data_IF_171555354720
#
_entry.id   IF_171555354720
#
_cell.length_a   1.000
_cell.length_b   1.000
_cell.length_c   1.000
_cell.angle_alpha   90.00
_cell.angle_beta   90.00
_cell.angle_gamma   90.00
#
_symmetry.space_group_name_H-M   'P 1'
#
loop_
_entity.id
_entity.type
_entity.pdbx_description
1 polymer ?
#
# COMPACT_ATOMS: atom_id res chain seq x y z
N UNK A 1 -16.77 -12.26 -5.45
CA UNK A 1 -15.80 -12.43 -5.77
C UNK A 1 -15.87 -14.19 -5.40
N UNK A 2 -14.84 -14.69 -6.41
CA UNK A 2 -14.88 -16.66 -6.46
C UNK A 2 -13.68 -16.65 -5.19
N UNK A 3 -13.93 -17.39 -4.15
CA UNK A 3 -12.88 -18.16 -3.29
C UNK A 3 -12.11 -18.41 -4.13
N UNK A 4 -10.91 -18.37 -3.85
CA UNK A 4 -9.77 -19.05 -4.63
C UNK A 4 -9.92 -20.59 -4.38
N UNK A 5 -9.80 -21.58 -5.53
CA UNK A 5 -9.37 -22.89 -5.68
C UNK A 5 -7.76 -23.07 -5.08
N UNK A 6 -8.20 -24.58 -4.22
CA UNK A 6 -6.62 -25.06 -3.58
C UNK A 6 -6.46 -26.05 -4.09
N UNK A 7 -7.34 -26.71 -4.82
CA UNK A 7 -7.50 -27.73 -5.97
C UNK A 7 -7.40 -27.69 -6.93
N UNK A 8 -6.67 -28.63 -8.20
CA UNK A 8 -6.96 -28.80 -9.59
C UNK A 8 -8.40 -29.48 -9.50
N UNK A 9 -8.91 -30.14 -8.40
CA UNK A 9 -9.82 -31.23 -8.99
C UNK A 9 -8.64 -32.56 -9.49
N UNK A 10 -9.87 -33.52 -9.95
CA UNK A 10 -9.23 -34.42 -10.54
C UNK A 10 -9.21 -34.62 -12.52
N UNK A 11 -8.01 -34.52 -12.90
CA UNK A 11 -8.02 -34.39 -14.43
C UNK A 11 -7.37 -35.47 -14.83
N UNK A 12 -7.86 -35.85 -16.24
CA UNK A 12 -7.76 -36.49 -16.53
C UNK A 12 -6.18 -37.14 -17.17
N UNK A 13 -5.18 -37.68 -17.34
CA UNK A 13 -3.80 -37.43 -17.38
C UNK A 13 -3.90 -38.84 -18.48
N UNK A 14 -3.58 -39.95 -18.95
CA UNK A 14 -3.68 -40.62 -19.53
C UNK A 14 -5.18 -41.81 -19.78
N UNK A 15 -4.91 -42.62 -20.21
CA UNK A 15 -6.92 -43.09 -20.61
C UNK A 15 -7.46 -43.33 -19.40
N UNK A 16 -7.13 -44.64 -18.41
CA UNK A 16 -7.21 -44.71 -17.22
C UNK A 16 -6.44 -43.81 -15.85
N UNK A 17 -5.58 -42.93 -16.49
CA UNK A 17 -4.56 -42.39 -15.24
C UNK A 17 -5.27 -41.07 -14.61
N UNK A 18 -5.65 -40.65 -13.47
CA UNK A 18 -6.06 -39.24 -13.39
C UNK A 18 -4.65 -38.87 -12.38
N UNK A 19 -4.82 -37.15 -12.69
CA UNK A 19 -3.66 -36.54 -12.19
C UNK A 19 -5.01 -35.27 -10.93
N UNK A 20 -4.25 -35.05 -9.60
CA UNK A 20 -4.67 -34.21 -8.73
C UNK A 20 -3.97 -33.79 -8.29
N UNK A 21 -3.39 -32.21 -8.47
CA UNK A 21 -2.80 -31.33 -7.26
C UNK A 21 -3.72 -30.64 -6.06
N UNK A 22 -3.09 -30.53 -5.27
CA UNK A 22 -3.88 -30.00 -3.89
C UNK A 22 -2.70 -29.36 -3.23
N UNK A 23 -2.84 -27.84 -2.89
CA UNK A 23 -2.19 -27.54 -1.72
C UNK A 23 -2.73 -28.19 -0.20
N UNK A 24 -1.48 -28.22 0.74
CA UNK A 24 -1.40 -28.85 1.82
C UNK A 24 -1.85 -28.04 3.17
N UNK A 25 -2.89 -28.04 4.01
CA UNK A 25 -3.07 -27.35 5.27
C UNK A 25 -1.52 -26.68 5.83
N UNK A 26 -0.57 -27.12 5.97
CA UNK A 26 0.50 -26.72 6.65
C UNK A 26 1.20 -26.28 5.42
N UNK A 27 0.73 -25.73 4.84
CA UNK A 27 1.76 -24.89 3.58
C UNK A 27 2.34 -26.44 2.59
N UNK A 28 2.69 -26.14 1.38
CA UNK A 28 3.43 -26.84 0.42
C UNK A 28 2.09 -27.50 -0.75
N UNK A 29 2.24 -28.35 -1.51
CA UNK A 29 1.35 -29.48 -2.20
C UNK A 29 1.33 -30.78 -2.26
N UNK A 30 0.57 -31.15 -2.85
CA UNK A 30 0.08 -33.11 -2.84
C UNK A 30 0.09 -33.13 -4.08
N UNK A 31 0.90 -33.85 -4.88
CA UNK A 31 0.25 -34.35 -6.66
C UNK A 31 0.24 -36.02 -5.85
N UNK A 32 -0.91 -36.51 -6.78
CA UNK A 32 -1.69 -37.93 -6.77
C UNK A 32 -1.87 -38.14 -8.18
N UNK A 33 -1.51 -39.43 -8.23
CA UNK A 33 -2.01 -39.79 -9.43
C UNK A 33 -2.93 -41.50 -9.20
N UNK A 34 -4.15 -41.58 -9.95
CA UNK A 34 -5.03 -42.59 -9.64
C UNK A 34 -5.12 -43.26 -10.94
N UNK A 35 -5.42 -44.51 -10.79
CA UNK A 35 -5.84 -45.45 -11.44
C UNK A 35 -7.03 -46.41 -11.30
N UNK A 36 -8.24 -45.77 -11.87
CA UNK A 36 -9.82 -46.27 -11.28
C UNK A 36 -9.89 -46.40 -9.66
N UNK A 37 -9.29 -44.97 -9.12
CA UNK A 37 -9.94 -44.46 -7.90
C UNK A 37 -8.38 -44.97 -6.50
N UNK A 38 -7.33 -45.77 -7.16
CA UNK A 38 -6.38 -46.61 -6.71
C UNK A 38 -5.57 -45.56 -6.87
N UNK A 39 -4.94 -44.74 -5.62
CA UNK A 39 -3.36 -44.01 -5.65
C UNK A 39 -2.31 -44.75 -6.19
N UNK A 40 -1.79 -44.66 -7.57
CA UNK A 40 -0.61 -45.65 -7.81
C UNK A 40 0.98 -44.56 -7.70
N UNK A 41 1.05 -43.40 -7.71
CA UNK A 41 2.03 -42.04 -7.25
C UNK A 41 1.35 -41.24 -6.36
N UNK A 42 2.20 -40.62 -5.46
CA UNK A 42 1.86 -39.46 -4.36
C UNK A 42 3.02 -39.04 -4.50
N UNK A 43 3.44 -37.65 -4.51
CA UNK A 43 4.72 -36.70 -4.10
C UNK A 43 4.20 -35.30 -3.56
N UNK A 44 4.50 -35.39 -2.19
CA UNK A 44 4.35 -33.60 -1.56
C UNK A 44 5.70 -32.96 -1.48
N UNK A 45 5.70 -31.69 -1.92
CA UNK A 45 6.60 -30.50 -2.48
C UNK A 45 6.12 -29.28 -1.50
N UNK A 46 7.17 -28.61 -1.19
CA UNK A 46 7.34 -27.11 -0.60
C UNK A 46 6.59 -25.95 -1.80
N UNK A 47 7.46 -25.95 -2.81
CA UNK A 47 6.73 -25.60 -4.11
C UNK A 47 6.13 -25.85 -4.55
N UNK A 48 5.17 -25.04 -5.60
CA UNK A 48 4.59 -25.83 -6.77
C UNK A 48 5.21 -27.14 -7.36
N UNK A 49 4.22 -28.11 -7.60
CA UNK A 49 4.92 -29.20 -8.24
C UNK A 49 5.32 -28.98 -9.74
N UNK A 50 4.59 -28.14 -10.65
CA UNK A 50 5.38 -27.67 -12.18
C UNK A 50 6.65 -26.85 -12.22
N UNK A 51 6.70 -26.38 -11.46
CA UNK A 51 8.41 -25.87 -10.81
C UNK A 51 9.52 -26.49 -11.10
N UNK A 52 9.21 -27.88 -10.38
CA UNK A 52 10.33 -29.17 -10.32
C UNK A 52 10.85 -30.00 -11.02
N UNK A 53 11.16 -29.92 -12.07
CA UNK A 53 11.51 -31.11 -13.06
C UNK A 53 11.73 -32.38 -12.51
N UNK A 54 12.42 -32.35 -11.00
CA UNK A 54 12.75 -33.92 -10.35
C UNK A 54 11.29 -34.97 -9.71
N UNK A 55 10.40 -33.88 -9.72
CA UNK A 55 8.99 -34.46 -9.99
C UNK A 55 8.30 -35.33 -10.26
N UNK A 56 8.41 -34.75 -11.74
CA UNK A 56 7.95 -35.87 -13.11
C UNK A 56 8.30 -37.11 -13.08
N UNK A 57 9.83 -36.96 -12.98
CA UNK A 57 10.52 -38.35 -12.68
C UNK A 57 10.59 -39.19 -11.59
N UNK A 58 10.28 -38.78 -10.61
CA UNK A 58 9.49 -39.42 -9.38
C UNK A 58 8.38 -40.32 -9.63
N UNK A 59 7.14 -39.66 -9.73
CA UNK A 59 5.76 -39.62 -10.25
C UNK A 59 6.29 -40.70 -11.22
N UNK A 60 6.38 -40.37 -12.09
CA UNK A 60 6.45 -41.65 -13.63
C UNK A 60 7.04 -43.00 -13.16
N UNK A 61 8.17 -42.67 -12.60
CA UNK A 61 9.13 -44.23 -11.87
C UNK A 61 7.60 -44.56 -11.13
N UNK A 62 7.32 -44.08 -9.99
CA UNK A 62 6.17 -44.79 -8.91
C UNK A 62 5.14 -45.24 -10.28
N UNK A 63 4.73 -44.81 -10.94
CA UNK A 63 3.33 -44.94 -12.13
C UNK A 63 3.92 -46.40 -13.14
N UNK A 64 5.33 -46.01 -13.33
CA UNK A 64 5.84 -47.21 -14.06
C UNK A 64 5.74 -48.50 -13.19
N UNK A 65 6.02 -48.57 -12.42
CA UNK A 65 5.98 -49.37 -11.15
C UNK A 65 4.98 -50.17 -10.57
N UNK A 66 3.71 -49.71 -10.88
CA UNK A 66 2.28 -50.13 -10.34
C UNK A 66 1.63 -50.29 -11.88
N UNK A 67 2.03 -50.26 -12.98
CA UNK A 67 1.17 -50.06 -14.75
C UNK A 67 1.93 -50.70 -15.16
N UNK A 68 1.21 -50.62 -16.42
CA UNK A 68 1.43 -51.30 -17.71
C UNK A 68 2.03 -50.07 -18.69
N UNK A 69 2.13 -48.91 -18.47
CA UNK A 69 2.78 -47.54 -19.14
C UNK A 69 3.98 -47.78 -18.91
N UNK A 70 3.77 -47.35 -20.09
CA UNK A 70 6.16 -46.78 -20.49
C UNK A 70 6.04 -45.48 -19.85
N UNK A 71 7.61 -45.67 -18.50
CA UNK A 71 7.74 -44.38 -18.25
C UNK A 71 7.94 -43.08 -19.00
N UNK A 72 8.14 -43.42 -20.15
CA UNK A 72 8.36 -42.10 -21.32
C UNK A 72 7.19 -41.66 -21.40
N UNK A 73 6.36 -42.51 -21.65
CA UNK A 73 4.84 -41.81 -22.02
C UNK A 73 4.18 -40.90 -20.66
N UNK A 74 4.36 -41.73 -19.27
CA UNK A 74 3.52 -41.11 -18.31
C UNK A 74 4.55 -39.54 -18.21
N UNK A 75 5.67 -39.70 -18.11
CA UNK A 75 6.83 -38.65 -18.01
C UNK A 75 6.13 -37.64 -18.85
N UNK A 76 6.08 -37.88 -20.11
CA UNK A 76 5.48 -36.42 -21.41
C UNK A 76 4.36 -36.03 -20.73
N UNK A 77 3.04 -37.17 -20.55
CA UNK A 77 2.03 -36.66 -19.94
C UNK A 77 1.78 -35.57 -19.01
N UNK A 78 2.68 -35.98 -17.82
CA UNK A 78 3.19 -34.99 -16.39
C UNK A 78 3.58 -33.82 -17.12
N UNK A 79 4.31 -34.06 -17.93
CA UNK A 79 5.36 -32.51 -18.44
C UNK A 79 4.49 -31.40 -18.87
N UNK A 80 3.37 -32.26 -20.22
CA UNK A 80 2.53 -31.54 -20.95
C UNK A 80 1.47 -30.92 -20.00
N UNK A 81 0.90 -31.54 -18.97
CA UNK A 81 -0.23 -31.17 -18.08
C UNK A 81 0.58 -30.01 -17.42
N UNK A 82 1.67 -30.44 -16.47
CA UNK A 82 2.35 -29.02 -15.91
C UNK A 82 2.43 -27.89 -16.56
N UNK A 83 2.90 -27.98 -17.51
CA UNK A 83 3.23 -26.83 -18.84
C UNK A 83 1.95 -26.36 -18.93
N UNK A 84 1.02 -26.84 -19.61
CA UNK A 84 -0.14 -26.34 -19.66
C UNK A 84 -1.09 -25.63 -18.43
N UNK A 85 -0.93 -26.27 -17.26
CA UNK A 85 -1.99 -25.64 -16.43
C UNK A 85 -1.24 -24.83 -15.76
N UNK A 86 -0.16 -24.81 -15.23
CA UNK A 86 1.48 -23.49 -15.78
C UNK A 86 0.65 -22.06 -16.36
N UNK A 87 0.36 -22.46 -17.94
CA UNK A 87 -0.25 -21.22 -18.39
C UNK A 87 -1.60 -21.35 -18.35
N UNK A 88 -2.68 -21.56 -18.17
CA UNK A 88 -3.89 -21.25 -17.65
C UNK A 88 -4.42 -20.38 -17.01
N UNK A 89 -5.51 -19.91 -16.96
CA UNK A 89 -6.20 -19.10 -15.76
C UNK A 89 -6.40 -19.97 -14.81
N UNK A 90 -6.55 -20.90 -14.52
CA UNK A 90 -6.86 -21.95 -13.39
C UNK A 90 -5.61 -22.25 -12.72
N UNK A 91 -4.57 -22.23 -13.37
CA UNK A 91 -2.79 -22.57 -12.45
C UNK A 91 -2.83 -21.03 -12.13
N UNK A 92 -3.14 -20.03 -12.43
CA UNK A 92 -2.80 -18.98 -12.14
C UNK A 92 -3.47 -18.03 -10.83
N UNK A 93 -4.37 -18.74 -11.19
CA UNK A 93 -6.17 -18.50 -9.65
C UNK A 93 -5.47 -19.75 -8.66
N UNK A 94 -5.13 -20.89 -8.74
CA UNK A 94 -4.85 -21.78 -7.99
C UNK A 94 -4.09 -21.26 -6.84
N UNK A 95 -4.32 -21.00 -5.56
CA UNK A 95 -3.95 -21.07 -4.11
C UNK A 95 -3.32 -21.97 -3.05
N UNK A 96 -1.94 -21.80 -2.53
CA UNK A 96 -1.91 -22.43 -1.43
C UNK A 96 -2.62 -22.27 -0.46
N UNK A 97 -3.32 -23.06 0.38
CA UNK A 97 -3.37 -22.95 1.71
C UNK A 97 -3.57 -21.51 2.51
N UNK A 98 -1.99 -21.52 2.53
CA UNK A 98 -1.69 -20.13 3.63
C UNK A 98 -2.08 -18.94 3.26
N UNK A 99 -1.98 -18.76 1.80
CA UNK A 99 -2.87 -17.72 1.22
C UNK A 99 -3.94 -17.55 0.89
N UNK A 100 -4.76 -18.69 0.21
CA UNK A 100 -6.15 -18.81 0.23
C UNK A 100 -7.09 -18.24 2.01
N UNK A 101 -6.13 -19.03 3.11
CA UNK A 101 -6.93 -18.63 4.30
C UNK A 101 -6.89 -16.78 4.38
N UNK A 102 -5.60 -16.24 4.42
CA UNK A 102 -5.46 -14.88 4.82
C UNK A 102 -6.22 -13.97 3.35
N UNK A 103 -6.44 -14.53 2.19
CA UNK A 103 -7.70 -13.75 1.20
C UNK A 103 -8.72 -13.98 1.66
N UNK A 104 -9.23 -15.15 2.11
CA UNK A 104 -10.93 -15.38 2.51
C UNK A 104 -11.11 -15.02 3.92
N UNK A 105 -9.73 -14.54 4.34
CA UNK A 105 -10.42 -13.83 5.72
C UNK A 105 -10.15 -12.55 5.67
N UNK A 106 -9.66 -11.62 4.92
CA UNK A 106 -9.59 -10.10 4.39
C UNK A 106 -11.05 -9.91 4.39
N UNK A 107 -11.89 -9.12 4.90
CA UNK A 107 -12.58 -8.19 4.59
C UNK A 107 -12.89 -7.05 4.02
N UNK A 108 -11.61 -6.12 4.21
CA UNK A 108 -11.23 -5.06 3.55
C UNK A 108 -10.00 -4.64 3.83
N UNK A 109 -9.48 -3.52 3.14
CA UNK A 109 -8.26 -3.24 2.89
C UNK A 109 -7.87 -1.53 2.65
N UNK A 110 -7.78 -1.09 3.68
CA UNK A 110 -7.91 0.16 3.78
C UNK A 110 -6.15 0.97 3.52
N UNK A 111 -5.76 1.82 2.37
CA UNK A 111 -4.59 2.22 2.40
C UNK A 111 -4.60 3.61 2.75
N UNK A 112 -4.01 4.17 3.97
CA UNK A 112 -4.04 5.26 4.18
C UNK A 112 -2.66 6.11 3.88
N UNK A 113 -2.68 6.72 3.24
CA UNK A 113 -1.44 7.82 3.03
C UNK A 113 -1.47 9.15 3.99
N UNK A 114 -1.58 8.88 5.29
CA UNK A 114 -0.59 9.21 6.12
C UNK A 114 0.95 9.57 5.85
N UNK A 115 1.38 9.81 6.48
CA UNK A 115 3.38 10.25 6.67
C UNK A 115 3.38 9.44 7.81
N UNK A 116 4.11 8.52 8.17
CA UNK A 116 4.56 7.63 7.43
C UNK A 116 2.84 6.73 6.54
N UNK A 117 3.03 6.40 5.17
CA UNK A 117 1.92 5.95 4.47
C UNK A 117 2.05 4.33 4.90
N UNK A 118 0.54 3.68 5.47
CA UNK A 118 -0.09 2.44 6.12
C UNK A 118 -1.36 1.71 5.48
N UNK A 119 -0.74 0.43 5.19
CA UNK A 119 -2.08 -0.32 4.90
C UNK A 119 -2.48 -1.09 6.00
N UNK A 120 -4.09 -0.74 6.52
CA UNK A 120 -4.80 -1.47 7.21
C UNK A 120 -5.45 -2.90 6.65
N UNK A 121 -5.39 -4.01 7.08
CA UNK A 121 -5.98 -5.31 6.52
C UNK A 121 -7.01 -5.44 7.91
N UNK A 122 -8.16 -5.41 7.42
CA UNK A 122 -9.42 -5.50 8.27
C UNK A 122 -9.97 -6.88 7.98
N UNK A 123 -10.24 -7.77 9.02
CA UNK A 123 -10.06 -9.45 9.03
C UNK A 123 -11.39 -9.09 9.23
N UNK A 124 -12.89 -10.64 8.79
CA UNK A 124 -13.82 -11.10 9.38
C UNK A 124 -14.07 -10.89 10.80
N UNK A 125 -12.57 -11.26 11.56
CA UNK A 125 -13.27 -11.53 12.63
C UNK A 125 -13.04 -9.94 13.48
N UNK A 126 -12.99 -8.87 12.79
CA UNK A 126 -12.88 -7.87 13.58
C UNK A 126 -11.59 -7.11 13.90
N UNK A 127 -10.43 -7.69 13.43
CA UNK A 127 -9.36 -7.60 13.98
C UNK A 127 -8.62 -6.98 13.05
N UNK A 128 -7.74 -5.87 13.45
CA UNK A 128 -6.75 -5.45 11.92
C UNK A 128 -5.09 -5.60 12.05
N UNK A 129 -4.81 -5.81 10.43
CA UNK A 129 -3.19 -5.92 10.77
C UNK A 129 -3.22 -4.56 9.84
N UNK A 130 -2.12 -4.26 10.66
CA UNK A 130 -1.35 -2.72 9.81
C UNK A 130 0.03 -3.16 9.32
N UNK A 131 0.52 -3.05 8.39
CA UNK A 131 1.59 -3.04 7.55
C UNK A 131 2.40 -1.56 7.01
N UNK A 132 3.14 -1.30 6.92
CA UNK A 132 4.24 0.00 6.57
C UNK A 132 4.37 -0.50 5.13
N UNK A 133 4.43 0.33 4.05
CA UNK A 133 4.69 0.01 2.51
C UNK A 133 5.87 -0.80 2.85
N UNK A 134 7.24 -0.32 3.24
CA UNK A 134 8.25 -1.11 2.96
C UNK A 134 8.09 -2.86 3.44
N UNK A 135 7.24 -2.92 4.51
CA UNK A 135 7.08 -4.27 4.59
C UNK A 135 6.17 -4.75 3.23
N UNK A 136 5.50 -4.30 2.83
CA UNK A 136 4.68 -4.90 1.58
C UNK A 136 5.66 -4.91 0.14
N UNK A 137 6.71 -3.80 0.11
CA UNK A 137 7.40 -3.46 -0.48
C UNK A 137 8.76 -4.97 -0.77
N UNK A 138 9.43 -5.21 0.56
CA UNK A 138 9.88 -6.24 0.79
C UNK A 138 9.38 -7.59 1.79
N UNK A 139 7.97 -7.95 1.32
CA UNK A 139 7.40 -9.29 1.82
C UNK A 139 8.69 -10.14 2.48
N UNK A 140 8.09 -9.91 3.63
CA UNK A 140 8.93 -11.28 4.88
C UNK A 140 7.87 -12.38 5.38
N UNK A 141 8.00 -13.55 5.14
CA UNK A 141 6.97 -14.25 5.38
C UNK A 141 6.71 -14.45 7.15
N UNK A 142 8.05 -13.68 7.61
CA UNK A 142 7.84 -13.79 8.95
C UNK A 142 6.74 -12.84 9.42
N UNK A 143 6.71 -11.73 8.70
CA UNK A 143 5.93 -10.88 9.49
C UNK A 143 4.15 -10.85 9.00
N UNK A 144 3.55 -11.86 8.08
CA UNK A 144 2.77 -12.73 7.57
C UNK A 144 2.23 -13.79 8.84
N UNK A 145 3.08 -14.71 8.80
CA UNK A 145 3.02 -15.36 9.93
C UNK A 145 3.01 -14.82 11.64
N UNK A 146 3.73 -13.93 11.94
CA UNK A 146 3.54 -13.41 13.01
C UNK A 146 1.93 -12.95 13.28
N UNK A 147 1.34 -12.01 12.02
CA UNK A 147 0.19 -11.25 12.15
C UNK A 147 -0.84 -12.90 12.10
N UNK A 148 -0.99 -13.91 11.58
CA UNK A 148 -1.61 -14.61 11.93
C UNK A 148 -1.83 -15.29 13.09
N UNK A 149 -0.20 -15.84 13.69
CA UNK A 149 -0.21 -16.26 15.17
C UNK A 149 -0.74 -15.76 15.61
N UNK A 150 -0.39 -14.33 16.38
CA UNK A 150 -1.62 -13.17 17.14
C UNK A 150 -2.77 -13.20 16.88
N UNK A 151 -3.69 -13.46 16.00
CA UNK A 151 -4.78 -13.41 15.79
C UNK A 151 -5.77 -15.26 15.89
N UNK A 152 -5.11 -16.10 15.37
CA UNK A 152 -5.89 -17.06 15.21
C UNK A 152 -5.31 -18.31 16.22
N UNK A 153 -3.80 -18.08 16.66
CA UNK A 153 -3.17 -18.74 17.64
C UNK A 153 -2.62 -20.46 16.83
N UNK A 154 -2.42 -20.17 15.76
CA UNK A 154 -1.98 -21.00 14.81
C UNK A 154 -1.46 -20.82 14.23
N UNK A 155 -0.56 -21.68 13.36
CA UNK A 155 0.95 -21.62 12.42
C UNK A 155 0.26 -21.63 10.95
N UNK A 156 0.31 -20.58 10.13
CA UNK A 156 -0.41 -20.21 8.87
C UNK A 156 1.20 -20.83 8.09
N UNK A 157 2.54 -20.97 8.11
CA UNK A 157 3.08 -21.55 7.54
C UNK A 157 3.38 -20.84 6.09
N UNK A 158 3.13 -19.20 6.41
CA UNK A 158 3.23 -18.95 4.62
C UNK A 158 4.49 -19.00 4.13
N UNK A 159 4.81 -18.77 2.43
CA UNK A 159 6.24 -18.20 2.11
C UNK A 159 5.93 -17.19 1.71
N UNK A 160 7.12 -16.66 1.08
CA UNK A 160 7.31 -15.09 0.47
C UNK A 160 6.27 -14.99 -0.77
N UNK A 161 6.58 -16.04 -1.22
CA UNK A 161 5.31 -16.88 -2.70
C UNK A 161 3.94 -15.50 -2.37
N UNK A 162 3.53 -16.72 -1.06
CA UNK A 162 2.00 -16.83 -0.78
C UNK A 162 1.65 -15.25 -0.08
N UNK A 163 3.03 -14.45 0.57
CA UNK A 163 2.70 -13.32 1.12
C UNK A 163 2.33 -12.19 -0.31
N UNK A 164 3.32 -12.37 -1.33
CA UNK A 164 3.52 -11.36 -2.67
C UNK A 164 1.42 -11.74 -2.54
N UNK A 165 1.17 -13.42 -3.24
CA UNK A 165 0.06 -13.44 -3.72
C UNK A 165 -1.30 -12.62 -2.54
N UNK A 166 -1.16 -12.47 -1.51
CA UNK A 166 -1.58 -11.89 -0.17
C UNK A 166 -1.47 -10.25 -0.81
N UNK A 167 -0.49 -9.89 -0.90
CA UNK A 167 -0.18 -8.32 -0.99
C UNK A 167 -1.36 -8.11 -2.53
N UNK A 168 -0.59 -8.82 -3.76
CA UNK A 168 -1.09 -8.54 -4.90
C UNK A 168 -3.23 -8.77 -4.79
N UNK A 169 -3.59 -9.67 -4.10
CA UNK A 169 -4.81 -9.53 -3.53
C UNK A 169 -5.17 -7.87 -2.90
N UNK A 170 -4.49 -7.50 -2.02
CA UNK A 170 -5.06 -6.27 -1.11
C UNK A 170 -5.24 -5.33 -2.02
N UNK A 171 -3.92 -5.21 -3.04
CA UNK A 171 -3.91 -3.89 -3.84
C UNK A 171 -4.81 -4.00 -4.65
N UNK A 172 -5.09 -5.07 -5.45
CA UNK A 172 -6.44 -5.09 -6.00
C UNK A 172 -7.72 -4.69 -5.44
N UNK A 173 -8.41 -4.86 -4.05
CA UNK A 173 -9.32 -4.35 -3.91
C UNK A 173 -9.82 -2.92 -2.76
N UNK A 174 -8.49 -2.88 -2.55
CA UNK A 174 -7.73 -1.30 -1.67
C UNK A 174 -8.71 -0.41 -1.68
N UNK A 175 -8.96 -0.17 -0.68
CA UNK A 175 -9.69 1.63 -0.53
C UNK A 175 -8.32 3.00 -0.82
N UNK A 176 -8.11 3.61 -1.05
CA UNK A 176 -7.12 4.38 -0.68
C UNK A 176 -8.17 5.58 0.41
N UNK A 177 -7.64 6.16 1.55
CA UNK A 177 -8.57 7.09 2.48
C UNK A 177 -6.86 7.87 2.51
N UNK A 178 -7.55 9.01 2.07
CA UNK A 178 -6.57 10.15 3.03
C UNK A 178 -7.22 9.93 4.58
N UNK A 179 -6.08 9.83 5.53
CA UNK A 179 -6.80 10.16 6.57
C UNK A 179 -6.20 11.65 7.12
N UNK A 180 -7.25 12.19 6.88
CA UNK A 180 -6.84 13.99 7.56
C UNK A 180 -7.19 13.26 8.93
N UNK A 181 -5.47 13.26 9.84
CA UNK A 181 -5.79 14.05 10.89
C UNK A 181 -6.28 15.53 10.09
N UNK A 182 -7.01 15.99 10.58
CA UNK A 182 -7.70 17.43 10.92
C UNK A 182 -6.63 17.68 11.58
N UNK A 183 -5.47 18.50 11.16
CA UNK A 183 -4.21 18.87 12.28
C UNK A 183 -4.88 20.32 12.66
N UNK A 184 -5.74 20.68 13.65
CA UNK A 184 -5.99 21.75 13.95
C UNK A 184 -4.80 22.69 14.52
N UNK A 185 -4.14 22.13 14.83
CA UNK A 185 -2.52 22.51 15.53
C UNK A 185 -1.74 23.89 14.09
N UNK A 186 -2.07 23.35 12.65
CA UNK A 186 -1.50 23.64 11.61
C UNK A 186 -2.53 25.18 11.18
N UNK A 187 -3.79 24.91 11.78
CA UNK A 187 -4.76 25.96 10.89
C UNK A 187 -4.59 27.38 11.62
N UNK A 188 -4.03 27.16 12.92
CA UNK A 188 -3.55 28.22 13.43
C UNK A 188 -2.02 28.84 12.99
N UNK A 189 -1.26 27.84 13.12
CA UNK A 189 -0.20 28.58 12.31
C UNK A 189 -0.05 29.00 10.87
N UNK A 190 -0.72 28.22 10.04
CA UNK A 190 -1.43 29.17 8.81
C UNK A 190 -2.36 30.43 8.87
N UNK A 191 -2.76 30.38 9.91
CA UNK A 191 -3.63 32.00 9.93
C UNK A 191 -2.50 32.87 10.73
N UNK A 192 -1.94 32.66 11.58
CA UNK A 192 -0.91 33.44 11.91
C UNK A 192 -0.02 33.55 11.36
N UNK A 193 0.77 33.33 10.64
CA UNK A 193 1.48 33.52 9.16
C UNK A 193 0.90 34.13 8.29
N UNK A 194 -0.30 34.21 7.66
CA UNK A 194 -0.89 35.11 6.49
C UNK A 194 -1.22 36.13 7.20
N UNK A 195 -1.54 36.21 8.43
CA UNK A 195 -1.68 37.93 9.36
C UNK A 195 -0.38 38.60 9.27
N UNK A 196 1.18 37.72 9.53
CA UNK A 196 2.03 38.66 9.88
C UNK A 196 2.56 39.06 8.10
N UNK A 197 2.37 38.02 6.91
CA UNK A 197 2.82 38.17 6.09
C UNK A 197 1.84 39.53 5.41
N UNK A 198 0.55 39.81 5.68
CA UNK A 198 -0.39 40.66 5.59
C UNK A 198 0.20 41.95 6.34
N UNK A 199 0.89 42.03 7.11
CA UNK A 199 1.41 43.40 7.63
C UNK A 199 2.98 43.96 7.21
N UNK A 200 3.29 42.69 7.12
CA UNK A 200 4.61 42.95 6.06
C UNK A 200 4.82 43.92 4.85
N UNK A 201 5.94 44.51 4.67
CA UNK A 201 6.09 45.33 3.69
C UNK A 201 7.18 44.90 2.41
N UNK A 202 6.57 43.48 1.55
CA UNK A 202 7.89 42.91 1.04
C UNK A 202 7.79 42.95 0.07
N UNK A 203 9.45 42.96 -0.35
CA UNK A 203 10.08 43.95 -1.16
C UNK A 203 10.14 42.82 -2.50
N UNK A 204 10.37 43.94 -3.89
CA UNK A 204 10.23 43.01 -4.86
C UNK A 204 11.65 42.65 -5.53
N UNK A 205 12.80 42.96 -4.58
CA UNK A 205 14.40 42.83 -4.53
C UNK A 205 14.16 41.09 -4.05
N UNK A 206 14.87 40.81 -5.13
CA UNK A 206 15.24 39.22 -5.15
C UNK A 206 16.35 39.07 -3.87
N UNK A 207 17.23 40.00 -4.02
CA UNK A 207 18.87 39.66 -2.82
C UNK A 207 17.85 39.86 -1.65
N UNK A 208 16.87 40.62 -1.10
CA UNK A 208 16.41 40.73 0.88
C UNK A 208 16.05 39.45 1.21
N UNK A 209 15.55 38.67 0.29
CA UNK A 209 15.17 37.35 0.44
C UNK A 209 16.29 36.94 1.65
N UNK A 210 17.59 37.03 1.56
CA UNK A 210 18.43 36.37 2.34
C UNK A 210 18.41 37.43 3.96
N UNK A 211 18.02 38.29 3.61
CA UNK A 211 17.99 39.23 5.16
C UNK A 211 16.63 39.42 5.78
N UNK A 212 15.68 39.45 4.88
CA UNK A 212 14.33 40.20 5.47
C UNK A 212 13.48 38.18 5.52
N UNK A 213 13.97 37.49 4.45
CA UNK A 213 12.72 36.09 4.26
C UNK A 213 11.96 36.00 3.58
N UNK A 214 11.90 37.05 2.91
CA UNK A 214 10.79 36.75 1.68
C UNK A 214 11.13 37.98 1.17
N UNK A 215 10.11 37.87 -0.16
CA UNK A 215 10.56 38.40 -1.60
C UNK A 215 8.86 37.66 -1.97
N UNK A 216 8.85 39.40 -3.02
CA UNK A 216 7.43 38.99 -3.72
C UNK A 216 8.40 38.64 -5.40
N UNK A 217 7.97 37.85 -6.35
CA UNK A 217 8.28 37.40 -7.26
C UNK A 217 7.14 36.79 -8.26
N UNK A 218 6.58 38.03 -9.20
CA UNK A 218 5.43 38.20 -9.79
C UNK A 218 3.97 38.21 -9.10
N UNK A 219 3.28 37.13 -8.96
CA UNK A 219 1.83 36.95 -8.54
C UNK A 219 2.20 36.48 -6.83
N UNK A 220 3.22 35.47 -6.51
CA UNK A 220 4.08 35.01 -5.47
C UNK A 220 4.60 35.25 -4.63
N UNK A 221 4.30 35.07 -3.10
CA UNK A 221 5.22 35.49 -2.27
C UNK A 221 6.24 34.40 -1.87
N UNK A 222 7.41 34.60 -2.23
CA UNK A 222 8.61 33.15 -1.85
C UNK A 222 9.19 33.21 -0.75
N UNK A 223 9.57 32.93 0.41
CA UNK A 223 9.44 32.69 1.54
C UNK A 223 10.99 31.81 1.68
N UNK A 224 11.78 31.96 2.06
CA UNK A 224 13.38 31.22 2.75
C UNK A 224 12.83 30.61 3.97
N UNK A 225 13.79 29.46 3.55
CA UNK A 225 13.09 27.99 4.88
C UNK A 225 13.80 28.32 6.04
N UNK A 226 14.72 29.69 6.62
CA UNK A 226 15.16 29.69 7.80
C UNK A 226 13.52 30.88 8.42
N UNK A 227 12.88 31.58 7.51
CA UNK A 227 11.99 32.30 7.98
C UNK A 227 10.50 31.33 8.29
N UNK A 228 10.34 30.36 7.64
CA UNK A 228 9.41 29.33 7.69
C UNK A 228 9.94 28.46 9.40
N UNK A 229 10.96 28.04 9.21
CA UNK A 229 11.25 27.42 10.51
C UNK A 229 11.56 27.99 11.95
N UNK A 230 12.06 29.27 11.81
CA UNK A 230 11.63 31.15 12.68
C UNK A 230 10.19 30.82 13.07
N UNK A 231 9.39 30.77 11.63
CA UNK A 231 7.92 30.74 12.35
C UNK A 231 7.07 29.38 12.81
N UNK A 232 7.48 28.67 12.48
CA UNK A 232 7.09 26.95 13.11
C UNK A 232 7.69 27.16 15.12
N UNK A 233 8.95 27.73 14.97
CA UNK A 233 9.13 27.74 15.99
C UNK A 233 8.87 29.00 17.15
N UNK A 234 8.14 30.13 16.83
CA UNK A 234 6.87 30.66 18.02
C UNK A 234 5.68 30.06 17.98
N UNK A 235 5.03 28.85 17.41
CA UNK A 235 4.24 28.10 17.93
C UNK A 235 4.71 26.77 18.64
N UNK A 236 5.49 26.75 18.88
CA UNK A 236 6.48 25.46 19.36
C UNK A 236 6.46 24.23 18.78
N UNK A 237 6.86 24.69 17.33
CA UNK A 237 6.96 23.60 16.36
C UNK A 237 8.42 23.47 15.70
N UNK A 238 9.22 21.99 15.84
CA UNK A 238 10.09 21.75 15.18
C UNK A 238 10.68 22.06 13.68
N UNK A 239 11.95 21.71 13.69
CA UNK A 239 12.26 21.14 12.40
C UNK A 239 11.70 19.91 11.24
N UNK A 240 11.33 18.81 12.71
CA UNK A 240 10.82 17.97 12.16
C UNK A 240 9.32 18.07 11.49
N UNK A 241 8.39 19.06 12.07
CA UNK A 241 6.91 19.25 11.25
C UNK A 241 7.44 20.40 10.29
N UNK A 242 8.75 20.78 9.33
CA UNK A 242 7.98 21.48 8.18
C UNK A 242 7.90 20.91 7.23
N UNK A 243 8.14 19.25 7.13
CA UNK A 243 6.95 18.63 6.17
C UNK A 243 5.88 18.83 6.19
N UNK A 244 5.60 18.14 7.01
CA UNK A 244 4.15 17.89 7.91
C UNK A 244 3.13 19.35 7.31
N UNK A 245 3.76 20.73 7.86
CA UNK A 245 3.56 21.99 7.22
C UNK A 245 3.52 22.78 5.80
N UNK A 246 4.51 21.96 5.36
CA UNK A 246 4.05 22.10 3.29
C UNK A 246 3.47 21.21 3.12
N UNK A 247 2.92 20.03 3.26
CA UNK A 247 2.38 19.33 3.09
C UNK A 247 0.96 20.23 3.36
N UNK A 248 0.53 20.81 4.60
CA UNK A 248 -0.79 20.83 4.37
C UNK A 248 -1.19 22.25 4.14
N UNK A 249 -0.06 23.16 3.86
CA UNK A 249 -0.22 24.66 3.12
C UNK A 249 -0.08 24.59 1.69
N UNK A 250 0.13 23.20 1.03
CA UNK A 250 -0.27 22.90 -0.24
C UNK A 250 -1.27 22.69 -0.44
N UNK A 251 -1.80 21.40 -0.12
CA UNK A 251 -3.32 21.46 0.64
C UNK A 251 -4.17 22.26 0.90
N UNK A 252 -3.96 23.25 1.80
CA UNK A 252 -4.92 24.39 1.97
C UNK A 252 -4.72 25.87 0.53
N UNK A 253 -4.31 25.34 -0.50
CA UNK A 253 -4.11 26.25 -1.89
C UNK A 253 -2.99 27.14 -1.37
N UNK A 254 -2.44 27.26 -0.28
CA UNK A 254 -1.51 28.28 0.11
C UNK A 254 -0.42 28.43 -0.31
N UNK A 255 0.14 27.06 -0.70
CA UNK A 255 1.41 26.92 -1.39
C UNK A 255 1.25 26.89 -2.16
N UNK A 256 1.71 26.96 -3.51
CA UNK A 256 1.60 26.80 -4.90
C UNK A 256 2.40 25.61 -5.39
N UNK A 257 3.63 25.04 -4.51
CA UNK A 257 4.24 24.17 -5.29
C UNK A 257 5.44 23.54 -4.04
N UNK A 258 5.81 22.53 -4.46
CA UNK A 258 7.11 22.22 -3.60
C UNK A 258 8.13 23.03 -3.63
N UNK A 259 9.04 22.81 -2.15
CA UNK A 259 10.06 23.38 -2.31
C UNK A 259 11.21 23.62 -3.26
N UNK A 260 10.99 25.28 -3.80
CA UNK A 260 11.55 24.83 -5.23
C UNK A 260 13.10 25.71 -5.26
N UNK A 261 14.00 25.68 -6.02
CA UNK A 261 15.06 26.31 -6.12
C UNK A 261 14.97 27.68 -6.79
N UNK A 262 15.62 28.94 -5.85
CA UNK A 262 15.44 30.10 -6.71
C UNK A 262 17.17 30.67 -6.33
N UNK A 263 17.33 30.87 -7.73
CA UNK A 263 18.67 31.08 -7.72
C UNK A 263 18.90 33.05 -7.94
N UNK A 264 19.67 33.15 -6.82
CA UNK A 264 20.06 34.77 -6.50
C UNK A 264 21.35 34.95 -6.64
N UNK A 265 21.81 35.47 -8.21
CA UNK A 265 23.49 36.19 -8.30
C UNK A 265 24.20 34.16 -8.75
N UNK A 266 25.03 33.81 -7.39
CA UNK A 266 25.98 32.52 -7.54
C UNK A 266 25.41 31.86 -6.34
N UNK A 267 24.45 31.94 -5.97
CA UNK A 267 23.47 30.88 -4.51
C UNK A 267 22.30 30.47 -4.97
N UNK A 268 21.63 29.53 -4.33
CA UNK A 268 20.29 28.64 -4.95
C UNK A 268 20.08 28.69 -3.27
N UNK A 269 18.93 29.08 -3.24
CA UNK A 269 17.86 28.71 -2.32
C UNK A 269 17.05 27.89 -2.10
N UNK A 270 16.52 27.41 -1.17
CA UNK A 270 15.31 26.28 -2.04
C UNK A 270 14.27 27.09 -1.09
N UNK A 271 13.62 27.60 -2.09
CA UNK A 271 12.35 28.95 -0.87
C UNK A 271 10.93 27.80 -1.36
N UNK A 272 10.45 28.28 -0.49
CA UNK A 272 8.79 28.08 -0.53
C UNK A 272 7.59 29.15 -1.19
N UNK A 273 6.77 28.55 -2.20
CA UNK A 273 6.31 29.61 -2.99
C UNK A 273 4.66 29.83 -2.59
N UNK A 274 4.53 30.82 -1.85
CA UNK A 274 2.96 31.01 -1.48
C UNK A 274 2.51 32.03 -2.72
N UNK A 275 0.34 31.77 -2.41
CA UNK A 275 -0.33 32.66 -3.66
C UNK A 275 -0.55 33.96 -2.72
N UNK A 276 0.29 34.75 -3.52
CA UNK A 276 -0.37 35.87 -2.71
C UNK A 276 -2.12 36.06 -2.92
N UNK A 277 -2.94 35.85 -3.81
CA UNK A 277 -4.44 35.69 -3.71
C UNK A 277 -5.46 35.33 -2.63
N UNK A 278 -4.46 34.11 -2.07
CA UNK A 278 -5.27 33.72 -0.56
C UNK A 278 -5.30 34.60 0.61
N UNK A 279 -4.38 35.78 0.55
CA UNK A 279 -4.14 36.75 1.39
C UNK A 279 -5.18 37.82 1.36
N UNK A 280 -5.60 37.97 0.08
CA UNK A 280 -6.42 39.12 -0.17
C UNK A 280 -8.22 38.81 -0.13
N UNK A 281 -8.59 37.53 0.37
CA UNK A 281 -9.49 37.34 0.04
C UNK A 281 -10.49 36.91 1.72
N UNK A 282 -9.88 37.25 2.52
CA UNK A 282 -10.26 37.15 3.98
C UNK A 282 -10.41 38.40 4.07
N UNK A 283 -9.54 39.66 4.08
CA UNK A 283 -9.86 40.71 4.74
C UNK A 283 -10.64 42.04 4.14
N UNK A 284 -11.13 41.22 3.32
CA UNK A 284 -12.56 41.81 2.98
C UNK A 284 -14.09 40.88 3.63
N UNK A 285 -14.01 40.18 4.61
CA UNK A 285 -14.62 39.13 5.16
C UNK A 285 -15.06 39.51 6.59
N UNK A 286 -13.98 40.19 7.47
CA UNK A 286 -14.27 41.16 8.48
C UNK A 286 -15.01 42.49 8.59
N UNK A 287 -15.04 43.44 8.16
CA UNK A 287 -15.58 44.54 8.35
C UNK A 287 -17.18 44.56 8.12
N UNK A 288 -17.88 43.07 8.20
CA UNK A 288 -19.25 43.27 8.05
C UNK A 288 -19.61 42.60 9.45
N UNK A 289 -19.44 43.15 10.84
CA UNK A 289 -20.18 42.92 11.64
C UNK A 289 -20.72 44.81 11.87
N UNK A 290 -21.91 44.64 11.07
CA UNK A 290 -22.63 46.20 11.70
C UNK A 290 -23.56 45.23 12.92
N UNK A 291 -23.45 46.39 13.79
CA UNK A 291 -24.65 46.39 14.96
C UNK A 291 -25.99 45.60 14.58
N UNK A 292 -25.96 44.67 15.87
CA UNK A 292 -27.63 45.18 16.60
C UNK A 292 -27.61 44.65 17.74
N UNK A 293 -27.40 46.44 17.91
CA UNK A 293 -27.94 46.52 19.68
C UNK A 293 -28.78 47.46 19.71
N UNK A 294 -29.73 46.80 20.73
CA UNK A 294 -30.97 47.85 20.75
C UNK A 294 -32.75 47.25 19.77
N UNK A 295 -33.59 46.26 19.56
CA UNK A 295 -34.94 47.32 20.33
C UNK A 295 -35.31 46.14 21.57
N UNK A 296 -35.49 46.55 22.92
CA UNK A 296 -36.40 46.17 23.74
C UNK A 296 -38.17 46.89 23.59
N UNK A 297 -38.88 46.03 23.45
CA UNK A 297 -40.02 46.56 23.98
C UNK A 297 -40.99 47.55 23.35
N UNK A 298 -42.02 46.79 23.04
CA UNK A 298 -43.51 47.20 23.61
C UNK A 298 -44.66 46.77 22.35
N UNK A 299 -45.30 46.13 23.49
CA UNK A 299 -46.75 45.74 23.70
C UNK A 299 -47.38 44.91 22.17
#
# INVERSE_FOLDING_TARGET
>A
MTSGQTSTGIVPLLSDLEIEICAKDCGGWSTVITQKGITVAKEDTKTEPWVQTEIVKKLSKQVGNKTAYKSGAIQDAISQYFEEFKASDDGKALLSEPARKVIEETEAVIWETSDPPIIRIILKSGDEWIFKISELASPQPKNLNSKWLETYEGVLYATTKDFSRCIEFWLEIKQKIEVFEDIPEFENVLRDLRLEISQCTISDDRKKIQQEGWVRIGENIVVAPFKILEFLEKHGKGSNDRARFSKFMRKSGFMIKNTSPLRIDNEIIRAWFLNDKILLKNTSSMDSVEDISSVDGVV
#
